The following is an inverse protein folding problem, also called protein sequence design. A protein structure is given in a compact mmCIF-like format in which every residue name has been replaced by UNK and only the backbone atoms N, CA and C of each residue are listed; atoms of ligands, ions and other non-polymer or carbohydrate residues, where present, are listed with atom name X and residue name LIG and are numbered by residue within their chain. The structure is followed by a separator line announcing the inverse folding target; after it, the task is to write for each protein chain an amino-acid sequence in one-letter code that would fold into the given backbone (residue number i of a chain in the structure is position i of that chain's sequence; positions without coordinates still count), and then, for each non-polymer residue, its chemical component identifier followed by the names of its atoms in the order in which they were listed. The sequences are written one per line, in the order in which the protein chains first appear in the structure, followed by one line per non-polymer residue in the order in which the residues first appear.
data_IF_573273669838
#
_entry.id   IF_573273669838
#
_cell.length_a   1.000
_cell.length_b   1.000
_cell.length_c   1.000
_cell.angle_alpha   90.00
_cell.angle_beta   90.00
_cell.angle_gamma   90.00
#
_symmetry.space_group_name_H-M   'P 1'
#
loop_
_entity.id
_entity.type
_entity.pdbx_description
1 polymer ?
#
# COMPACT_ATOMS: atom_id res chain seq x y z
N UNK A 1 50.45 -9.81 26.80
CA UNK A 1 49.95 -8.68 26.54
C UNK A 1 49.43 -7.63 24.82
N UNK A 2 50.43 -7.72 24.19
CA UNK A 2 50.20 -7.61 22.74
C UNK A 2 48.86 -8.03 21.54
N UNK A 3 48.22 -9.36 22.33
CA UNK A 3 47.75 -10.31 21.62
C UNK A 3 46.00 -9.45 22.01
N UNK A 4 45.73 -8.93 22.53
CA UNK A 4 44.62 -8.11 23.60
C UNK A 4 44.35 -7.58 23.06
N UNK A 5 45.17 -6.28 22.63
CA UNK A 5 45.13 -4.85 22.14
C UNK A 5 44.83 -5.40 20.85
N UNK A 6 45.16 -6.44 19.88
CA UNK A 6 44.63 -7.00 18.07
C UNK A 6 43.26 -7.15 18.34
N UNK A 7 43.31 -7.90 19.41
CA UNK A 7 41.63 -8.19 19.63
C UNK A 7 40.38 -7.24 20.09
N UNK A 8 41.00 -6.12 20.92
CA UNK A 8 40.34 -4.95 20.71
C UNK A 8 40.23 -4.38 19.74
N UNK A 9 41.24 -3.52 18.82
CA UNK A 9 40.47 -3.23 17.68
C UNK A 9 40.34 -3.77 16.63
N UNK A 10 40.50 -4.98 16.60
CA UNK A 10 39.55 -5.75 15.51
C UNK A 10 37.66 -5.81 15.86
N UNK A 11 37.41 -5.84 17.33
CA UNK A 11 36.36 -5.70 17.81
C UNK A 11 35.29 -4.37 17.87
N UNK A 12 36.45 -3.42 17.69
CA UNK A 12 35.87 -1.75 17.92
C UNK A 12 35.77 -1.57 16.41
N UNK A 13 36.21 -2.36 15.53
CA UNK A 13 36.26 -2.08 13.89
C UNK A 13 35.00 -2.42 13.51
N UNK A 14 34.46 -4.01 14.13
CA UNK A 14 33.82 -4.86 13.54
C UNK A 14 32.24 -4.18 13.86
N UNK A 15 32.48 -3.72 15.28
CA UNK A 15 31.24 -2.99 16.14
C UNK A 15 31.02 -1.72 15.09
N UNK A 16 31.86 -0.45 14.91
CA UNK A 16 31.25 0.42 14.24
C UNK A 16 31.56 0.27 12.74
N UNK A 17 31.38 -1.02 11.65
CA UNK A 17 31.38 -1.46 10.67
C UNK A 17 29.08 -1.97 11.21
N UNK A 18 29.19 -2.93 12.32
CA UNK A 18 28.11 -3.26 12.29
C UNK A 18 26.82 -1.90 12.15
N UNK A 19 27.17 -0.63 13.35
CA UNK A 19 26.45 0.15 13.39
C UNK A 19 26.25 1.15 12.02
N UNK A 20 26.94 0.92 11.32
CA UNK A 20 26.99 1.39 10.29
C UNK A 20 25.96 0.75 9.30
N UNK A 21 26.24 -0.47 8.91
CA UNK A 21 24.93 -1.15 8.33
C UNK A 21 23.96 -1.36 9.11
N UNK A 22 23.76 -1.23 10.36
CA UNK A 22 22.31 -1.44 11.13
C UNK A 22 21.65 0.08 11.00
N UNK A 23 22.36 1.44 11.08
CA UNK A 23 22.43 2.79 10.46
C UNK A 23 21.37 2.99 9.05
N UNK A 24 22.12 2.07 7.78
CA UNK A 24 21.11 2.13 6.73
C UNK A 24 20.61 1.67 6.53
N UNK A 25 20.61 0.46 7.38
CA UNK A 25 19.43 -0.80 7.06
C UNK A 25 17.95 0.14 7.85
N UNK A 26 18.17 0.74 9.00
CA UNK A 26 17.27 1.67 9.34
C UNK A 26 16.89 2.36 9.14
N UNK A 27 17.36 2.95 7.79
CA UNK A 27 17.15 4.64 7.22
C UNK A 27 16.06 4.17 6.31
N UNK A 28 16.69 3.31 5.55
CA UNK A 28 15.87 2.42 4.26
C UNK A 28 14.60 1.91 4.61
N UNK A 29 14.29 0.70 5.78
CA UNK A 29 13.15 0.30 6.20
C UNK A 29 12.67 1.56 6.64
N UNK A 30 12.50 2.78 7.68
CA UNK A 30 11.52 3.59 7.73
C UNK A 30 11.77 4.49 6.13
N UNK A 31 12.44 4.64 5.18
CA UNK A 31 11.69 5.24 3.98
C UNK A 31 10.59 4.05 3.22
N UNK A 32 11.08 2.90 3.60
CA UNK A 32 9.95 1.89 2.89
C UNK A 32 8.43 1.74 3.47
N UNK A 33 8.71 2.13 5.03
CA UNK A 33 6.98 2.33 5.62
C UNK A 33 6.67 3.74 5.35
N UNK A 34 7.36 4.56 5.41
CA UNK A 34 6.78 5.70 4.75
C UNK A 34 6.37 5.90 3.27
N UNK A 35 7.29 5.38 2.50
CA UNK A 35 6.55 5.21 0.88
C UNK A 35 5.46 4.21 0.65
N UNK A 36 5.76 3.09 1.15
CA UNK A 36 4.85 1.91 1.33
C UNK A 36 4.20 1.37 2.59
N UNK A 37 3.35 2.49 3.39
CA UNK A 37 2.51 1.99 4.19
C UNK A 37 1.84 0.95 4.59
N UNK A 38 1.24 0.62 3.80
CA UNK A 38 0.69 -1.21 3.38
C UNK A 38 1.27 -2.28 3.01
N UNK A 39 2.38 -2.03 3.10
CA UNK A 39 3.39 -2.85 2.89
C UNK A 39 3.59 -4.51 3.86
N UNK A 40 3.06 -4.43 5.01
CA UNK A 40 2.47 -5.04 6.24
C UNK A 40 1.34 -5.42 6.51
N UNK A 41 0.63 -4.59 5.70
CA UNK A 41 -0.85 -4.60 5.64
C UNK A 41 -1.71 -5.67 5.04
N UNK A 42 -2.74 -6.36 5.54
CA UNK A 42 -3.43 -7.29 5.16
C UNK A 42 -4.24 -6.04 4.16
N UNK A 43 -4.51 -6.94 2.63
CA UNK A 43 -5.59 -6.40 1.73
C UNK A 43 -7.20 -6.27 2.42
N UNK A 44 -7.72 -4.53 2.17
CA UNK A 44 -9.25 -4.78 2.59
C UNK A 44 -10.35 -5.18 1.67
N UNK A 45 -11.16 -6.29 1.86
CA UNK A 45 -12.46 -6.76 0.68
C UNK A 45 -13.47 -5.87 1.11
N UNK A 46 -14.16 -5.19 0.16
CA UNK A 46 -15.77 -4.97 0.25
C UNK A 46 -16.09 -5.11 -0.95
N UNK A 47 -17.37 -5.53 -0.93
CA UNK A 47 -18.24 -5.69 -1.59
C UNK A 47 -19.68 -4.90 -1.75
N UNK A 48 -19.97 -4.07 -3.05
CA UNK A 48 -20.68 -3.18 -2.66
C UNK A 48 -20.99 -2.71 -4.06
N UNK A 49 -22.30 -1.88 -4.24
CA UNK A 49 -22.97 -0.82 -5.76
C UNK A 49 -21.82 0.40 -5.70
N UNK A 50 -21.14 0.65 -6.84
CA UNK A 50 -20.50 1.74 -7.21
C UNK A 50 -21.61 3.09 -7.82
N UNK A 51 -21.60 3.74 -6.55
CA UNK A 51 -22.78 4.98 -6.58
C UNK A 51 -22.66 6.10 -7.05
N UNK A 52 -20.99 6.46 -7.74
CA UNK A 52 -20.43 7.19 -8.24
C UNK A 52 -18.76 7.15 -8.91
N UNK A 53 -18.39 8.13 -9.60
CA UNK A 53 -17.51 8.62 -10.16
C UNK A 53 -16.70 9.87 -10.39
N UNK A 54 -15.80 9.97 -9.71
CA UNK A 54 -15.04 10.99 -9.81
C UNK A 54 -13.85 11.37 -10.72
N UNK A 55 -12.79 12.17 -11.45
CA UNK A 55 -11.49 12.33 -11.28
C UNK A 55 -11.33 13.60 -10.60
N UNK A 56 -10.23 13.28 -10.09
CA UNK A 56 -9.47 14.35 -9.11
C UNK A 56 -8.05 14.62 -9.71
N UNK A 57 -8.39 16.10 -10.40
CA UNK A 57 -7.48 16.84 -11.52
C UNK A 57 -6.59 17.16 -10.62
N UNK A 58 -6.71 17.29 -8.64
CA UNK A 58 -5.38 17.70 -8.20
C UNK A 58 -4.16 16.97 -8.05
N UNK A 59 -4.90 15.43 -7.74
CA UNK A 59 -3.87 14.46 -7.49
C UNK A 59 -4.02 13.46 -8.94
N UNK A 60 -4.44 13.82 -9.63
CA UNK A 60 -4.57 12.98 -11.21
C UNK A 60 -4.81 11.48 -10.87
N UNK A 61 -5.84 11.26 -9.86
CA UNK A 61 -6.20 9.95 -9.41
C UNK A 61 -7.85 9.89 -10.11
N UNK A 62 -8.16 8.81 -10.22
CA UNK A 62 -9.50 8.41 -10.60
C UNK A 62 -10.23 7.69 -9.26
N UNK A 63 -11.58 8.50 -8.94
CA UNK A 63 -12.23 7.91 -7.71
C UNK A 63 -13.39 6.92 -7.85
N UNK A 64 -13.99 5.98 -7.30
CA UNK A 64 -14.92 5.17 -7.26
C UNK A 64 -15.61 5.51 -5.51
N UNK A 65 -17.34 5.68 -5.76
CA UNK A 65 -17.47 5.81 -5.10
C UNK A 65 -18.43 4.42 -4.69
N UNK A 66 -18.41 3.36 -3.41
CA UNK A 66 -18.97 2.28 -3.33
C UNK A 66 -19.88 2.29 -2.06
N UNK A 67 -20.93 2.13 -2.12
CA UNK A 67 -21.76 1.84 -1.42
C UNK A 67 -21.96 0.11 -0.65
N UNK A 68 -21.45 -0.02 0.41
CA UNK A 68 -22.02 -1.53 0.88
C UNK A 68 -23.03 -1.44 1.94
N UNK A 69 -24.02 -1.85 1.47
CA UNK A 69 -24.79 -1.36 2.66
C UNK A 69 -25.50 -0.37 3.42
N UNK A 70 -25.09 0.05 4.67
CA UNK A 70 -24.80 1.56 5.00
C UNK A 70 -23.70 2.30 4.65
N UNK A 71 -22.55 1.68 4.86
CA UNK A 71 -21.48 2.21 4.77
C UNK A 71 -20.87 2.66 3.24
N UNK A 72 -20.61 4.20 3.11
CA UNK A 72 -20.15 4.95 1.39
C UNK A 72 -18.84 4.84 1.77
N UNK A 73 -18.01 4.49 1.05
CA UNK A 73 -16.56 4.68 0.86
C UNK A 73 -15.99 5.06 -0.35
N UNK A 74 -15.09 5.97 -0.45
CA UNK A 74 -14.34 6.00 -1.81
C UNK A 74 -13.00 5.73 -2.19
N UNK A 75 -12.83 4.61 -3.44
CA UNK A 75 -11.57 3.82 -3.68
C UNK A 75 -10.65 4.65 -5.04
N UNK A 76 -9.44 4.47 -4.86
CA UNK A 76 -8.46 5.08 -5.82
C UNK A 76 -8.43 4.17 -7.15
N UNK A 77 -8.66 3.96 -8.18
CA UNK A 77 -8.26 2.92 -9.18
C UNK A 77 -7.18 3.34 -10.27
N UNK A 78 -7.25 2.46 -10.96
CA UNK A 78 -6.54 2.69 -12.04
C UNK A 78 -7.62 3.43 -13.39
N UNK A 79 -7.20 4.36 -14.50
CA UNK A 79 -7.91 4.49 -15.41
C UNK A 79 -8.79 3.14 -16.16
N UNK A 80 -8.16 2.19 -15.99
CA UNK A 80 -8.54 0.87 -17.27
C UNK A 80 -9.85 0.45 -16.44
N UNK A 81 -9.87 0.58 -15.15
CA UNK A 81 -10.73 -0.14 -14.04
C UNK A 81 -11.77 1.52 -14.28
N UNK A 82 -11.43 2.37 -14.03
CA UNK A 82 -12.25 3.60 -14.08
C UNK A 82 -13.27 3.43 -15.12
N UNK A 83 -12.68 2.98 -16.16
CA UNK A 83 -13.61 3.19 -17.83
C UNK A 83 -14.42 1.69 -17.82
N UNK A 84 -13.95 0.87 -17.37
CA UNK A 84 -14.87 -0.49 -17.54
C UNK A 84 -15.96 -0.62 -16.80
N UNK A 85 -16.06 -0.09 -15.48
CA UNK A 85 -17.29 -0.53 -14.54
C UNK A 85 -18.57 0.39 -14.81
N UNK A 86 -19.23 0.51 -14.35
CA UNK A 86 -20.56 1.78 -14.62
C UNK A 86 -21.12 1.88 -13.27
N UNK A 87 -21.68 2.99 -13.06
CA UNK A 87 -22.23 3.31 -12.32
C UNK A 87 -23.41 2.38 -11.54
N UNK A 88 -24.02 1.83 -10.88
CA UNK A 88 -24.56 0.47 -10.23
C UNK A 88 -24.18 -0.32 -10.46
N UNK A 89 -22.84 -0.48 -11.03
CA UNK A 89 -22.40 -2.11 -11.18
C UNK A 89 -21.72 -2.47 -9.36
N UNK A 90 -22.30 -3.41 -9.48
CA UNK A 90 -21.62 -4.51 -7.89
C UNK A 90 -20.65 -5.01 -8.11
N UNK A 91 -19.58 -4.57 -7.30
CA UNK A 91 -18.26 -4.92 -7.71
C UNK A 91 -17.78 -5.08 -6.65
N UNK A 92 -16.66 -6.21 -6.40
CA UNK A 92 -15.71 -7.04 -4.97
C UNK A 92 -14.59 -6.36 -5.31
N UNK A 93 -14.27 -5.39 -4.27
CA UNK A 93 -12.95 -4.68 -4.33
C UNK A 93 -11.93 -5.70 -3.38
N UNK A 94 -10.68 -5.56 -3.63
CA UNK A 94 -9.61 -5.52 -2.87
C UNK A 94 -8.69 -4.44 -2.64
N UNK A 95 -8.55 -3.93 -1.61
CA UNK A 95 -7.54 -2.59 -1.84
C UNK A 95 -6.94 -2.68 -1.23
N UNK A 96 -5.99 -1.53 -1.35
CA UNK A 96 -4.89 -1.06 0.08
C UNK A 96 -5.59 -0.57 1.03
N UNK A 97 -5.70 -0.69 2.68
CA UNK A 97 -6.07 -0.40 3.54
C UNK A 97 -5.81 1.48 4.02
N UNK A 98 -4.93 1.79 4.03
CA UNK A 98 -3.86 2.74 4.21
C UNK A 98 -4.33 3.66 2.76
N UNK A 99 -3.91 3.41 1.89
CA UNK A 99 -3.81 4.18 0.35
C UNK A 99 -5.56 4.14 -0.22
N UNK A 100 -6.23 3.19 0.45
CA UNK A 100 -7.69 2.85 -0.42
C UNK A 100 -7.37 2.47 -2.07
N UNK A 101 -6.29 2.30 -2.79
CA UNK A 101 -6.33 2.02 -3.62
C UNK A 101 -6.57 0.62 -4.43
N UNK A 102 -7.12 0.46 -4.95
CA UNK A 102 -7.65 -0.69 -5.67
C UNK A 102 -6.99 -1.37 -6.29
N UNK A 103 -6.28 -2.62 -5.45
CA UNK A 103 -5.16 -3.41 -6.03
C UNK A 103 -6.18 -4.71 -6.93
N UNK A 104 -7.29 -5.21 -6.91
CA UNK A 104 -8.12 -5.84 -8.04
C UNK A 104 -9.54 -5.31 -7.41
N UNK A 105 -10.24 -5.30 -9.17
CA UNK A 105 -11.66 -5.39 -8.81
C UNK A 105 -12.50 -6.43 -9.75
N UNK A 106 -13.29 -7.03 -9.19
CA UNK A 106 -13.96 -8.15 -9.72
C UNK A 106 -15.63 -7.64 -9.68
N UNK A 107 -16.23 -7.80 -11.11
CA UNK A 107 -17.79 -7.21 -11.31
C UNK A 107 -18.67 -8.55 -10.93
N UNK A 108 -19.02 -8.74 -10.04
CA UNK A 108 -19.95 -9.20 -9.65
C UNK A 108 -21.89 -9.09 -9.86
N UNK A 109 -21.32 -9.79 -11.05
CA UNK A 109 -22.49 -9.40 -12.41
C UNK A 109 -22.67 -9.50 -13.33
N UNK A 110 -21.94 -10.53 -14.11
CA UNK A 110 -22.26 -10.28 -15.66
C UNK A 110 -22.76 -12.05 -16.11
N UNK A 111 -24.11 -12.36 -15.53
CA UNK A 111 -25.13 -13.39 -15.71
C UNK A 111 -25.84 -12.50 -17.11
N UNK A 112 -24.62 -12.95 -18.51
CA UNK A 112 -25.81 -13.11 -19.31
C UNK A 112 -26.96 -14.22 -19.51
#
# INVERSE_FOLDING_TARGET
MWRYERDAWGFLLLTGKVLIWAGVLAIYTALLFFSQPDWLAQPGFIQGSVQGKAYDSGSRSYVLDVRSGSKQEQFYVDKIVYEQIKVEDTVKLMYLPQRREVVRCELVGNLL
#
